data_IF_254458157718
#
_entry.id   IF_254458157718
#
_cell.length_a   1.000
_cell.length_b   1.000
_cell.length_c   1.000
_cell.angle_alpha   90.00
_cell.angle_beta   90.00
_cell.angle_gamma   90.00
#
_symmetry.space_group_name_H-M   'P 1'
#
loop_
_entity.id
_entity.type
_entity.pdbx_description
1 polymer ?
#
# COMPACT_ATOMS: atom_id res chain seq x y z
N UNK A 1 20.04 -4.94 4.60
CA UNK A 1 20.15 -5.52 3.59
C UNK A 1 18.79 -6.21 2.84
N UNK A 2 18.57 -6.18 1.53
CA UNK A 2 17.39 -6.97 0.86
C UNK A 2 17.50 -7.81 0.74
N UNK A 3 16.19 -8.96 1.37
CA UNK A 3 15.90 -10.14 1.30
C UNK A 3 15.92 -11.15 0.00
N UNK A 4 15.73 -10.09 -0.94
CA UNK A 4 15.62 -10.68 -2.34
C UNK A 4 15.99 -9.73 -3.46
N UNK A 5 16.69 -9.95 -4.73
CA UNK A 5 16.49 -8.90 -5.77
C UNK A 5 15.82 -9.93 -7.21
N UNK A 6 15.01 -9.18 -7.78
CA UNK A 6 14.31 -10.13 -8.86
C UNK A 6 15.02 -8.71 -10.52
N UNK A 7 15.30 -9.85 -11.07
CA UNK A 7 16.11 -9.18 -12.61
C UNK A 7 17.30 -9.67 -12.53
N UNK A 8 18.07 -9.43 -14.08
CA UNK A 8 19.13 -9.85 -14.24
C UNK A 8 20.14 -8.42 -14.73
N UNK A 9 21.16 -7.79 -14.08
CA UNK A 9 21.63 -6.63 -14.43
C UNK A 9 23.24 -7.38 -14.00
N UNK A 10 24.23 -6.77 -14.90
CA UNK A 10 25.57 -6.96 -14.70
C UNK A 10 25.72 -6.03 -13.40
N UNK A 11 25.32 -4.76 -13.18
CA UNK A 11 25.26 -4.15 -12.16
C UNK A 11 25.64 -3.69 -10.96
N UNK A 12 26.91 -3.15 -10.04
CA UNK A 12 26.77 -3.22 -8.66
C UNK A 12 26.36 -2.67 -8.09
N UNK A 13 24.98 -3.32 -6.99
CA UNK A 13 24.21 -2.21 -6.56
C UNK A 13 24.41 -2.22 -5.01
N UNK A 14 24.88 -1.13 -4.62
CA UNK A 14 24.74 -0.79 -2.82
C UNK A 14 23.58 0.03 -2.77
N UNK A 15 22.99 -0.69 -1.49
CA UNK A 15 22.08 -0.62 -1.02
C UNK A 15 22.72 0.04 0.56
N UNK A 16 22.40 1.43 0.75
CA UNK A 16 23.10 2.44 1.79
C UNK A 16 21.47 2.75 2.26
N UNK A 17 21.19 1.91 3.30
CA UNK A 17 19.86 2.61 3.90
C UNK A 17 19.83 1.59 5.27
N UNK A 18 18.94 2.29 6.33
CA UNK A 18 18.89 1.22 7.43
C UNK A 18 18.13 0.07 7.50
N UNK A 19 17.81 -0.66 8.17
CA UNK A 19 16.87 -1.72 8.40
C UNK A 19 15.80 -1.22 8.76
N UNK A 20 14.63 0.11 8.26
CA UNK A 20 13.84 0.02 8.14
C UNK A 20 12.93 -1.20 8.50
N UNK A 21 12.00 -1.18 9.50
CA UNK A 21 11.00 -2.57 9.25
C UNK A 21 10.42 -2.58 7.74
N UNK A 22 11.04 -3.88 7.12
CA UNK A 22 10.29 -4.32 5.70
C UNK A 22 9.00 -3.88 5.67
N UNK A 23 8.28 -3.34 5.17
CA UNK A 23 6.73 -3.16 5.15
C UNK A 23 6.75 -4.55 4.33
N UNK A 24 6.64 -5.16 3.33
CA UNK A 24 6.65 -6.43 3.00
C UNK A 24 7.05 -7.96 4.16
N UNK A 25 6.03 -8.37 3.75
CA UNK A 25 6.71 -9.73 5.05
C UNK A 25 6.39 -10.88 4.07
N UNK A 26 7.02 -11.74 3.76
CA UNK A 26 6.95 -13.39 3.51
C UNK A 26 6.64 -13.98 4.34
N UNK A 27 5.59 -14.43 3.80
CA UNK A 27 4.98 -15.53 5.49
C UNK A 27 4.25 -16.83 4.74
N UNK A 28 5.04 -18.34 4.68
CA UNK A 28 4.60 -19.33 4.67
C UNK A 28 4.65 -19.66 2.64
N UNK A 29 4.26 -20.62 1.81
CA UNK A 29 4.50 -20.44 0.57
C UNK A 29 3.34 -19.80 -0.33
N UNK A 30 3.41 -19.38 -1.94
CA UNK A 30 2.31 -18.78 -2.51
C UNK A 30 1.18 -20.14 -2.88
N UNK A 31 1.49 -21.42 -2.19
CA UNK A 31 0.98 -22.64 -2.97
C UNK A 31 -0.54 -22.87 -1.21
N UNK A 32 0.13 -22.07 -0.28
CA UNK A 32 -0.72 -21.94 0.75
C UNK A 32 -1.17 -21.30 0.48
N UNK A 33 -0.66 -19.72 0.32
CA UNK A 33 -1.96 -18.54 0.04
C UNK A 33 -3.01 -19.29 -1.08
N UNK A 34 -2.61 -19.37 -2.12
CA UNK A 34 -3.85 -20.00 -3.04
C UNK A 34 -4.65 -20.78 -2.52
N UNK A 35 -4.31 -21.78 -1.81
CA UNK A 35 -5.03 -22.83 -0.89
C UNK A 35 -5.73 -22.10 -0.04
N UNK A 36 -5.61 -21.48 0.80
CA UNK A 36 -6.21 -20.91 2.17
C UNK A 36 -6.55 -19.46 1.77
N UNK A 37 -6.11 -19.00 1.16
CA UNK A 37 -6.86 -17.44 0.83
C UNK A 37 -7.93 -17.62 -0.76
N UNK A 38 -7.00 -17.46 -1.69
CA UNK A 38 -7.20 -17.38 -2.85
C UNK A 38 -8.46 -18.46 -3.52
N UNK A 39 -8.92 -19.86 -2.53
CA UNK A 39 -9.37 -20.66 -2.66
C UNK A 39 -11.80 -20.02 -2.41
N UNK A 40 -10.75 -19.16 -1.20
CA UNK A 40 -11.87 -18.28 -1.04
C UNK A 40 -12.50 -17.32 -1.49
N UNK A 41 -11.89 -16.38 -2.55
CA UNK A 41 -11.96 -15.66 -3.66
C UNK A 41 -13.01 -16.07 -4.30
N UNK A 42 -12.91 -16.85 -4.82
CA UNK A 42 -14.14 -17.75 -5.89
C UNK A 42 -15.52 -17.18 -5.89
N UNK A 43 -16.30 -16.32 -6.56
CA UNK A 43 -17.37 -15.91 -6.51
C UNK A 43 -17.76 -14.39 -5.61
N UNK A 44 -16.67 -14.08 -5.19
CA UNK A 44 -16.39 -12.87 -4.46
C UNK A 44 -16.09 -11.99 -4.48
N UNK A 45 -16.75 -10.93 -5.77
CA UNK A 45 -16.05 -10.06 -6.94
C UNK A 45 -15.41 -9.47 -5.70
N UNK A 46 -16.02 -8.36 -4.63
CA UNK A 46 -15.41 -7.37 -3.99
C UNK A 46 -13.74 -7.81 -3.53
N UNK A 47 -13.80 -9.63 -3.10
CA UNK A 47 -12.58 -9.74 -2.87
C UNK A 47 -11.56 -10.05 -4.04
N UNK A 48 -12.32 -10.53 -5.00
CA UNK A 48 -11.18 -10.65 -6.05
C UNK A 48 -11.24 -9.43 -6.39
N UNK A 49 -11.73 -8.28 -6.29
CA UNK A 49 -11.34 -6.72 -6.75
C UNK A 49 -9.94 -6.17 -5.88
N UNK A 50 -10.32 -6.59 -4.79
CA UNK A 50 -9.21 -5.88 -3.39
C UNK A 50 -8.31 -6.73 -3.79
N UNK A 51 -7.73 -7.59 -4.14
CA UNK A 51 -6.43 -8.49 -4.67
C UNK A 51 -6.25 -7.56 -6.08
N UNK A 52 -6.78 -7.68 -6.89
CA UNK A 52 -6.84 -7.31 -8.45
C UNK A 52 -6.01 -5.91 -7.95
N UNK A 53 -6.41 -4.97 -7.21
CA UNK A 53 -6.25 -3.57 -6.46
C UNK A 53 -4.48 -3.85 -6.42
N UNK A 54 -4.37 -4.71 -5.01
CA UNK A 54 -3.44 -4.55 -4.81
C UNK A 54 -2.04 -5.41 -5.44
N UNK A 55 -2.03 -6.00 -6.58
CA UNK A 55 -1.79 -5.97 -7.65
C UNK A 55 -1.14 -5.45 -8.69
N UNK A 56 -2.44 -4.66 -9.08
CA UNK A 56 -2.29 -3.80 -9.91
C UNK A 56 -1.30 -2.10 -9.46
N UNK A 57 -1.45 -1.98 -7.86
CA UNK A 57 -0.71 -0.79 -7.34
C UNK A 57 0.78 -0.48 -7.62
N UNK A 58 1.56 -1.55 -7.94
CA UNK A 58 2.86 -1.56 -8.23
C UNK A 58 3.47 -1.15 -9.74
N UNK A 59 1.78 -1.42 -10.46
CA UNK A 59 2.47 -1.24 -12.05
C UNK A 59 1.76 -0.07 -12.37
N UNK A 60 1.18 0.67 -11.62
CA UNK A 60 0.58 1.96 -12.13
C UNK A 60 1.59 2.94 -12.93
N UNK A 61 3.04 3.52 -12.24
CA UNK A 61 3.80 4.35 -12.20
C UNK A 61 4.51 3.62 -13.20
N UNK A 62 4.73 2.07 -13.76
CA UNK A 62 5.60 1.91 -14.90
C UNK A 62 4.66 1.50 -15.98
N UNK A 63 3.74 1.86 -16.04
CA UNK A 63 2.53 2.10 -17.26
C UNK A 63 1.96 3.30 -17.38
N UNK A 64 2.64 4.46 -16.78
CA UNK A 64 2.22 5.92 -16.95
C UNK A 64 0.69 5.94 -16.69
N UNK A 65 0.32 5.27 -15.67
CA UNK A 65 -1.07 5.36 -15.20
C UNK A 65 -1.91 6.15 -14.00
N UNK A 66 -2.24 6.92 -13.70
CA UNK A 66 -2.57 7.64 -12.13
C UNK A 66 -2.95 6.95 -11.29
N UNK A 67 -2.46 7.37 -9.87
CA UNK A 67 -3.10 6.60 -8.96
C UNK A 67 -4.44 6.92 -8.78
N UNK A 68 -5.05 5.34 -8.02
CA UNK A 68 -6.80 5.46 -7.98
C UNK A 68 -7.00 5.66 -6.32
N UNK A 69 -7.74 5.69 -5.93
CA UNK A 69 -8.49 5.56 -4.46
C UNK A 69 -9.61 4.80 -4.36
N UNK A 70 -10.01 3.88 -3.56
CA UNK A 70 -11.47 3.06 -3.39
C UNK A 70 -11.57 3.26 -2.17
N UNK A 71 -13.19 3.46 -1.98
CA UNK A 71 -13.65 3.58 -0.65
C UNK A 71 -14.74 2.48 -0.52
N UNK A 72 -14.57 1.11 0.16
CA UNK A 72 -15.08 0.35 0.34
C UNK A 72 -16.62 1.00 1.72
N UNK A 73 -17.91 0.75 1.44
CA UNK A 73 -18.28 1.27 2.49
C UNK A 73 -19.93 0.51 2.74
N UNK A 74 -20.02 0.59 3.56
CA UNK A 74 -21.64 -0.78 4.07
C UNK A 74 -21.46 -0.81 5.69
N UNK A 75 -21.90 -1.93 6.25
CA UNK A 75 -22.72 -1.67 7.09
C UNK A 75 -21.57 -1.77 8.54
N UNK A 76 -21.82 -2.45 9.93
CA UNK A 76 -20.67 -2.91 10.74
C UNK A 76 -20.65 -4.50 10.16
N UNK A 77 -19.74 -5.13 10.28
CA UNK A 77 -20.12 -6.70 9.68
C UNK A 77 -20.04 -7.26 8.58
N UNK A 78 -20.11 -6.28 7.92
CA UNK A 78 -20.45 -6.86 6.43
C UNK A 78 -18.94 -7.01 5.67
N UNK A 79 -17.78 -7.53 5.66
CA UNK A 79 -16.74 -7.77 5.43
C UNK A 79 -15.88 -6.82 5.04
N UNK A 80 -15.76 -5.68 5.39
CA UNK A 80 -14.90 -4.53 4.76
C UNK A 80 -13.16 -5.12 5.47
N UNK A 81 -13.14 -5.08 7.07
CA UNK A 81 -11.80 -5.37 7.31
C UNK A 81 -11.37 -6.78 6.59
N UNK A 82 -12.15 -7.12 6.28
CA UNK A 82 -11.47 -8.89 5.68
C UNK A 82 -11.41 -8.54 4.30
N UNK A 83 -11.86 -7.50 3.42
CA UNK A 83 -11.72 -7.23 2.36
C UNK A 83 -10.40 -6.36 2.23
N UNK A 84 -10.00 -5.51 3.45
CA UNK A 84 -8.51 -5.18 3.32
C UNK A 84 -7.35 -5.96 4.15
N UNK A 85 -8.03 -7.08 4.60
CA UNK A 85 -6.83 -7.96 4.86
C UNK A 85 -6.28 -8.77 4.00
N UNK A 86 -7.67 -9.15 3.02
CA UNK A 86 -7.02 -9.79 2.15
C UNK A 86 -6.26 -9.01 1.33
N UNK A 87 -6.42 -7.33 0.82
CA UNK A 87 -6.14 -7.24 -0.25
C UNK A 87 -4.16 -6.90 0.64
N UNK A 88 -4.25 -6.78 1.86
CA UNK A 88 -2.57 -6.65 2.52
C UNK A 88 -2.15 -7.81 2.44
N UNK A 89 -2.94 -8.94 2.74
CA UNK A 89 -2.16 -10.32 2.50
C UNK A 89 -1.37 -10.58 1.08
N UNK A 90 -1.74 -9.51 0.16
CA UNK A 90 -0.48 -9.74 -1.14
C UNK A 90 0.70 -9.48 -1.01
N UNK A 91 0.73 -8.31 0.67
CA UNK A 91 2.17 -7.84 0.66
C UNK A 91 3.01 -8.21 2.05
N UNK A 92 2.10 -8.84 2.63
CA UNK A 92 2.09 -8.72 4.30
C UNK A 92 1.16 -9.25 4.86
N UNK A 93 1.43 -9.42 6.53
CA UNK A 93 0.22 -9.98 7.26
C UNK A 93 -0.66 -8.51 7.87
N UNK A 94 -1.55 -8.27 8.60
CA UNK A 94 -2.58 -7.35 9.24
C UNK A 94 -1.83 -6.23 9.37
N UNK A 95 -0.18 -5.99 10.13
CA UNK A 95 0.60 -4.93 10.36
C UNK A 95 0.92 -3.92 8.86
N UNK A 96 0.57 -5.01 7.67
CA UNK A 96 0.65 -3.74 6.47
C UNK A 96 -1.06 -2.22 6.62
N UNK A 97 -1.61 -3.03 7.49
CA UNK A 97 -2.92 -1.79 7.29
C UNK A 97 -2.53 -0.76 8.17
N UNK A 98 -2.92 0.47 7.98
CA UNK A 98 -2.52 1.88 8.97
C UNK A 98 -4.17 2.14 9.16
N UNK A 99 -4.35 2.87 9.66
CA UNK A 99 -5.29 3.43 10.87
C UNK A 99 -5.52 4.67 9.84
N UNK A 100 -6.99 5.32 9.89
CA UNK A 100 -7.35 6.65 9.51
C UNK A 100 -7.37 7.72 10.58
N UNK A 101 -6.75 7.40 11.98
CA UNK A 101 -6.46 8.04 13.24
C UNK A 101 -4.96 8.47 13.04
N UNK A 102 -5.00 9.46 12.12
CA UNK A 102 -3.88 10.40 12.18
C UNK A 102 -4.31 11.38 11.51
N UNK A 103 -3.25 12.37 10.85
CA UNK A 103 -2.98 13.72 10.11
C UNK A 103 -2.87 13.61 9.04
N UNK A 104 -2.81 14.22 8.10
CA UNK A 104 -2.52 14.11 6.38
C UNK A 104 -1.19 13.77 6.30
N UNK A 105 -0.89 15.08 7.04
CA UNK A 105 0.54 14.91 6.99
C UNK A 105 1.01 13.45 7.31
N UNK A 106 0.23 12.56 8.76
CA UNK A 106 0.95 11.54 9.16
C UNK A 106 0.44 10.59 7.97
N UNK A 107 -0.32 10.83 7.27
CA UNK A 107 -0.95 9.78 6.28
C UNK A 107 -0.14 9.98 5.20
N UNK A 108 0.35 10.75 4.48
CA UNK A 108 1.46 11.37 3.78
C UNK A 108 2.93 10.29 4.00
N UNK A 109 3.26 10.40 5.72
CA UNK A 109 4.40 9.88 5.38
C UNK A 109 4.58 8.38 5.67
N UNK A 110 3.31 7.62 5.54
CA UNK A 110 2.93 6.37 5.81
C UNK A 110 2.64 6.57 4.21
N UNK A 111 2.23 7.00 3.74
CA UNK A 111 2.09 6.68 1.83
C UNK A 111 3.40 6.79 1.44
N UNK A 112 4.49 7.50 2.02
CA UNK A 112 6.03 7.79 1.23
C UNK A 112 6.76 6.31 1.14
N UNK A 113 6.52 5.83 2.91
CA UNK A 113 6.74 4.46 2.97
C UNK A 113 6.67 3.31 1.95
N UNK A 114 5.12 3.30 1.62
CA UNK A 114 4.70 2.39 0.78
C UNK A 114 5.41 2.05 -0.78
N UNK A 115 6.25 3.15 -1.33
CA UNK A 115 7.13 3.16 -2.45
C UNK A 115 5.92 2.57 -3.45
N UNK A 116 5.47 3.38 -3.72
CA UNK A 116 4.06 3.04 -5.07
C UNK A 116 3.93 1.76 -4.96
N UNK A 117 3.30 0.90 -3.67
CA UNK A 117 2.53 -0.18 -3.18
C UNK A 117 0.88 0.46 -2.96
N UNK A 118 0.48 -0.49 -2.89
CA UNK A 118 -0.80 0.07 -2.33
C UNK A 118 -0.79 0.19 -1.06
N UNK A 119 -1.37 1.23 -0.79
CA UNK A 119 -1.83 2.32 0.70
C UNK A 119 -3.28 1.52 0.93
N UNK A 120 -3.36 0.63 2.61
CA UNK A 120 -4.60 0.22 2.91
C UNK A 120 -4.35 1.39 4.40
N UNK A 121 -5.95 1.89 4.05
CA UNK A 121 -6.15 2.53 5.36
C UNK A 121 -7.42 2.28 6.05
N UNK A 122 -7.70 1.80 7.36
CA UNK A 122 -9.00 1.19 8.22
C UNK A 122 -9.67 2.41 8.94
N UNK A 123 -10.45 2.32 9.29
CA UNK A 123 -10.92 2.95 10.47
C UNK A 123 -11.69 4.52 9.82
N UNK A 124 -11.85 4.80 9.07
CA UNK A 124 -11.98 6.61 8.19
C UNK A 124 -12.71 7.17 9.40
N UNK A 125 -13.95 6.85 9.78
CA UNK A 125 -14.67 7.51 10.96
C UNK A 125 -14.00 7.64 12.28
N UNK A 126 -12.38 7.63 12.25
CA UNK A 126 -11.89 7.57 13.63
C UNK A 126 -10.78 9.17 12.65
N UNK A 127 -10.89 10.00 11.50
CA UNK A 127 -10.36 10.77 11.05
C UNK A 127 -11.35 11.55 10.55
N UNK A 128 -11.31 13.47 11.15
CA UNK A 128 -12.24 14.23 10.39
C UNK A 128 -12.22 14.58 9.16
N UNK A 129 -13.48 15.10 8.80
CA UNK A 129 -13.66 15.24 7.43
C UNK A 129 -12.78 15.96 6.71
N UNK A 130 -12.48 16.72 7.56
CA UNK A 130 -11.09 17.87 6.43
C UNK A 130 -9.49 17.05 6.36
N UNK A 131 -9.34 16.57 7.79
CA UNK A 131 -7.80 15.27 7.12
C UNK A 131 -8.24 14.26 6.43
N UNK A 132 -9.67 13.60 6.18
CA UNK A 132 -9.52 12.60 5.53
C UNK A 132 -10.04 13.20 3.80
N UNK A 133 -10.42 14.62 3.39
CA UNK A 133 -10.20 14.63 2.54
C UNK A 133 -9.14 15.43 1.66
N UNK A 134 -8.21 16.06 2.51
CA UNK A 134 -6.92 16.63 2.60
C UNK A 134 -5.78 15.61 1.88
N UNK A 135 -6.19 14.41 2.56
CA UNK A 135 -5.27 13.00 2.39
C UNK A 135 -5.37 12.35 1.02
N UNK A 136 -7.02 12.03 1.08
CA UNK A 136 -7.07 11.54 -0.29
C UNK A 136 -6.40 12.28 -1.49
N UNK A 137 -6.90 13.67 -1.43
CA UNK A 137 -6.26 14.63 -2.47
C UNK A 137 -5.11 14.32 -3.02
N UNK A 138 -4.02 14.57 -1.55
CA UNK A 138 -2.86 14.20 -1.97
C UNK A 138 -2.41 12.81 -2.20
N UNK A 139 -2.95 11.98 -1.88
CA UNK A 139 -2.55 10.27 -2.15
C UNK A 139 -2.77 10.33 -3.84
N UNK A 140 -3.72 11.00 -4.11
CA UNK A 140 -4.50 10.35 -5.42
C UNK A 140 -3.36 11.33 -6.51
N UNK A 141 -3.09 12.49 -6.01
CA UNK A 141 -1.96 13.16 -6.47
C UNK A 141 -0.52 12.56 -7.04
N UNK A 142 -0.22 11.76 -6.26
CA UNK A 142 0.84 11.49 -6.00
C UNK A 142 1.57 11.87 -5.20
N UNK A 143 2.05 11.32 -3.85
CA UNK A 143 2.72 12.40 -3.19
C UNK A 143 4.43 12.94 -3.30
N UNK A 144 4.52 13.81 -3.44
CA UNK A 144 5.78 14.72 -4.39
C UNK A 144 5.00 15.68 -5.27
N UNK A 145 5.04 16.89 -4.85
CA UNK A 145 5.04 18.24 -4.99
C UNK A 145 6.81 18.12 -4.82
N UNK A 146 7.23 17.96 -6.45
CA UNK A 146 8.61 18.69 -6.73
C UNK A 146 9.74 19.16 -5.69
N UNK A 147 9.67 18.33 -4.63
CA UNK A 147 11.19 18.75 -4.08
C UNK A 147 11.96 17.56 -4.14
N UNK A 148 12.81 17.07 -5.21
CA UNK A 148 14.28 16.66 -5.96
C UNK A 148 14.63 17.52 -6.42
N UNK A 149 15.22 18.40 -5.45
CA UNK A 149 16.21 19.77 -6.20
C UNK A 149 17.63 18.33 -6.34
N UNK A 150 18.03 18.37 -7.21
CA UNK A 150 19.44 17.40 -7.40
C UNK A 150 20.51 17.70 -6.84
N UNK A 151 20.83 18.03 -5.42
CA UNK A 151 21.64 18.23 -3.82
C UNK A 151 21.63 17.56 -2.78
N UNK A 152 20.24 16.60 -2.76
CA UNK A 152 20.14 16.51 -1.39
C UNK A 152 19.92 16.68 -0.21
N UNK A 153 19.86 17.77 -0.11
CA UNK A 153 19.42 19.02 1.35
C UNK A 153 18.05 19.05 1.92
N UNK A 154 17.44 19.05 2.96
CA UNK A 154 16.29 20.01 3.32
C UNK A 154 16.34 21.04 3.27
N UNK A 155 15.23 21.90 2.21
CA UNK A 155 15.14 23.25 2.62
C UNK A 155 14.45 23.59 3.85
N UNK A 156 14.91 24.49 4.48
CA UNK A 156 14.26 24.96 5.58
C UNK A 156 13.32 26.12 5.29
#
# INVERSE_FOLDING_TARGET
TPDKSFGRSDESYYFSGGMADSLCLAEGSLAEWQSEVGSLLVGNPLLIFSVGVALAAPLLKPVGMESAAFHIMGPSSSGKSVTSFVAASVYANKSYIKSWKTTANGIEAVASEHHDMLLVLDELGLCSAEEASSAAYQIVNGCGKLRATETGGLAN
#
